data_IF_944992379913
#
_entry.id   IF_944992379913
#
_cell.length_a   1.000
_cell.length_b   1.000
_cell.length_c   1.000
_cell.angle_alpha   90.00
_cell.angle_beta   90.00
_cell.angle_gamma   90.00
#
_symmetry.space_group_name_H-M   'P 1'
#
loop_
_entity.id
_entity.type
_entity.pdbx_description
1 polymer ?
#
# COMPACT_ATOMS: atom_id res chain seq x y z
N UNK A 1 -7.18 13.68 4.65
CA UNK A 1 -6.51 13.47 6.33
C UNK A 1 -6.46 14.64 7.25
N UNK A 2 -7.00 14.20 8.53
CA UNK A 2 -6.79 15.58 9.83
C UNK A 2 -5.70 14.73 10.37
N UNK A 3 -5.05 15.96 10.95
CA UNK A 3 -3.69 15.60 11.60
C UNK A 3 -4.02 16.25 13.53
N UNK A 4 -4.18 14.90 14.10
CA UNK A 4 -4.28 15.51 15.33
C UNK A 4 -2.49 15.56 16.21
N UNK A 5 -2.51 16.15 17.41
CA UNK A 5 -1.57 16.06 18.13
C UNK A 5 -1.55 15.51 19.62
N UNK A 6 -0.82 14.84 20.39
CA UNK A 6 -1.21 14.28 21.75
C UNK A 6 0.06 14.48 22.56
N UNK A 7 0.08 14.69 23.84
CA UNK A 7 0.75 14.56 24.97
C UNK A 7 1.11 13.54 25.46
N UNK A 8 -0.11 12.58 25.45
CA UNK A 8 -0.49 11.61 26.91
C UNK A 8 -1.39 11.17 26.40
N UNK A 9 -1.49 11.13 24.70
CA UNK A 9 -2.71 9.89 23.96
C UNK A 9 -4.21 9.80 24.48
N UNK A 10 -4.50 10.27 24.84
CA UNK A 10 -5.94 10.60 25.75
C UNK A 10 -6.46 12.04 25.20
N UNK A 11 -5.59 13.52 25.30
CA UNK A 11 -6.14 14.29 25.05
C UNK A 11 -5.81 14.66 23.72
N UNK A 12 -6.21 15.20 22.51
CA UNK A 12 -5.86 15.03 21.11
C UNK A 12 -6.57 16.68 20.50
N UNK A 13 -5.61 17.41 20.15
CA UNK A 13 -5.73 18.77 19.88
C UNK A 13 -5.19 18.85 18.40
N UNK A 14 -6.54 19.21 17.50
CA UNK A 14 -6.19 19.41 15.93
C UNK A 14 -5.16 20.36 15.70
N UNK A 15 -4.25 19.55 14.85
CA UNK A 15 -3.39 20.35 14.30
C UNK A 15 -3.50 20.98 12.60
N UNK A 16 -3.88 20.19 11.63
CA UNK A 16 -4.16 20.46 10.48
C UNK A 16 -4.91 19.30 9.75
N UNK A 17 -5.56 19.69 8.28
CA UNK A 17 -5.79 19.07 7.01
C UNK A 17 -5.41 18.99 6.23
N UNK A 18 -4.79 17.79 5.57
CA UNK A 18 -4.08 17.87 4.56
C UNK A 18 -5.36 17.07 3.40
N UNK A 19 -5.01 17.73 1.85
CA UNK A 19 -6.01 16.75 1.10
C UNK A 19 -5.32 17.63 -0.55
N UNK A 20 -5.98 16.44 -1.51
CA UNK A 20 -5.35 16.59 -2.80
C UNK A 20 -6.96 16.65 -3.22
N UNK A 21 -6.99 17.69 -4.58
CA UNK A 21 -7.86 17.58 -6.01
C UNK A 21 -8.06 16.28 -6.59
N UNK A 22 -9.01 15.78 -6.80
CA UNK A 22 -9.16 14.48 -8.00
C UNK A 22 -8.51 13.62 -7.31
N UNK A 23 -8.29 13.58 -6.01
CA UNK A 23 -7.80 12.24 -5.52
C UNK A 23 -9.64 11.08 -4.88
N UNK A 24 -10.17 11.09 -5.85
CA UNK A 24 -11.26 10.47 -4.81
C UNK A 24 -12.05 11.24 -4.34
N UNK A 25 -13.10 10.54 -3.77
CA UNK A 25 -14.31 11.34 -2.83
C UNK A 25 -13.99 10.87 -1.55
N UNK A 26 -13.51 9.52 -0.99
CA UNK A 26 -12.79 9.91 0.68
C UNK A 26 -11.86 9.07 0.56
N UNK A 27 -10.89 9.33 1.66
CA UNK A 27 -9.22 8.69 2.09
C UNK A 27 -9.19 7.71 2.81
N UNK A 28 -9.72 5.96 2.81
CA UNK A 28 -9.32 5.26 3.76
C UNK A 28 -8.18 4.81 4.23
N UNK A 29 -7.98 4.62 5.48
CA UNK A 29 -6.89 3.73 6.23
C UNK A 29 -5.81 4.65 5.82
N UNK A 30 -5.85 5.59 6.42
CA UNK A 30 -4.56 6.28 6.33
C UNK A 30 -3.18 5.94 7.18
N UNK A 31 -1.82 5.93 6.53
CA UNK A 31 -0.73 5.10 7.47
C UNK A 31 0.32 5.83 7.02
N UNK A 32 1.25 6.73 7.78
CA UNK A 32 2.25 7.73 7.89
C UNK A 32 3.59 6.59 8.35
N UNK A 33 5.05 6.88 7.37
CA UNK A 33 5.87 6.55 8.33
C UNK A 33 7.25 7.02 7.24
N UNK A 34 8.13 6.67 8.15
CA UNK A 34 9.58 7.73 7.86
C UNK A 34 10.15 6.29 7.03
N UNK A 35 11.14 7.15 6.11
CA UNK A 35 12.10 6.41 5.13
C UNK A 35 12.62 6.81 4.43
N UNK A 36 14.05 6.71 4.92
CA UNK A 36 15.34 7.45 4.60
C UNK A 36 15.25 8.65 4.35
N UNK A 37 14.68 9.30 5.40
CA UNK A 37 14.90 11.02 6.04
C UNK A 37 13.40 11.61 5.15
N UNK A 38 12.55 10.52 4.39
CA UNK A 38 11.26 11.24 3.91
C UNK A 38 10.53 10.84 4.33
N UNK A 39 8.91 11.66 4.30
CA UNK A 39 8.06 10.77 5.56
C UNK A 39 6.69 10.47 3.73
N UNK A 40 6.48 9.04 3.93
CA UNK A 40 5.55 8.73 3.17
C UNK A 40 4.34 8.51 3.50
N UNK A 41 2.78 8.88 3.25
CA UNK A 41 1.38 8.82 3.39
C UNK A 41 1.36 8.01 2.69
N UNK A 42 0.53 6.72 2.89
CA UNK A 42 -0.04 6.02 2.12
C UNK A 42 -1.50 6.00 2.54
N UNK A 43 -2.76 5.90 1.47
CA UNK A 43 -3.80 5.54 1.78
C UNK A 43 -4.82 5.12 0.62
N UNK A 44 -5.89 4.88 0.98
CA UNK A 44 -6.75 4.24 -0.27
C UNK A 44 -8.20 5.07 -0.92
N UNK A 45 -8.15 5.60 -1.32
CA UNK A 45 -9.07 6.16 -1.68
C UNK A 45 -10.18 5.75 -2.23
N UNK A 46 -11.56 6.05 -2.43
CA UNK A 46 -12.53 5.37 -3.07
C UNK A 46 -12.60 6.39 -4.35
N UNK A 47 -13.22 5.80 -5.37
CA UNK A 47 -13.60 6.62 -6.64
C UNK A 47 -12.75 7.82 -7.27
N UNK A 48 -11.70 6.81 -6.85
CA UNK A 48 -10.59 7.92 -7.70
C UNK A 48 -10.42 7.13 -9.37
N UNK A 49 -11.01 8.14 -9.93
CA UNK A 49 -10.36 7.88 -11.63
C UNK A 49 -8.93 7.66 -12.17
N UNK A 50 -9.14 6.93 -13.01
CA UNK A 50 -8.00 6.21 -13.70
C UNK A 50 -7.66 7.30 -14.80
N UNK A 51 -5.80 7.43 -14.49
CA UNK A 51 -5.36 8.35 -15.52
C UNK A 51 -4.29 8.02 -16.01
N UNK A 52 -4.80 7.66 -17.28
CA UNK A 52 -4.21 6.63 -18.67
C UNK A 52 -4.05 5.16 -18.24
N UNK A 53 -3.28 4.59 -17.45
CA UNK A 53 -2.89 3.45 -17.52
C UNK A 53 -2.18 2.91 -15.85
N UNK A 54 -2.57 4.24 -15.20
CA UNK A 54 -2.56 4.19 -13.61
C UNK A 54 -3.94 4.54 -12.54
N UNK A 55 -4.38 3.96 -11.84
CA UNK A 55 -5.38 3.81 -10.68
C UNK A 55 -6.37 3.36 -11.60
N UNK A 56 -6.38 1.95 -12.43
CA UNK A 56 -7.89 1.43 -12.74
C UNK A 56 -8.16 0.57 -11.77
N UNK A 57 -8.07 0.56 -10.98
CA UNK A 57 -9.18 0.20 -10.25
C UNK A 57 -10.01 1.59 -8.98
N UNK A 58 -11.05 1.44 -9.15
CA UNK A 58 -12.08 2.84 -8.50
C UNK A 58 -11.58 2.57 -7.36
N UNK A 59 -11.35 1.43 -6.82
CA UNK A 59 -11.03 1.64 -5.00
C UNK A 59 -8.96 0.91 -5.12
N UNK A 60 -8.24 2.21 -5.51
CA UNK A 60 -6.83 2.51 -5.80
C UNK A 60 -5.96 2.58 -4.45
N UNK A 61 -4.98 2.38 -4.26
CA UNK A 61 -3.53 2.82 -3.40
C UNK A 61 -3.19 3.94 -3.82
N UNK A 62 -2.48 4.99 -2.80
CA UNK A 62 -2.33 6.27 -2.99
C UNK A 62 -0.83 6.13 -2.11
N UNK A 63 0.43 6.41 -2.23
CA UNK A 63 1.33 7.18 -1.70
C UNK A 63 1.85 8.13 -2.35
N UNK A 64 1.96 8.96 -1.10
CA UNK A 64 2.86 10.66 -1.31
C UNK A 64 4.37 10.42 -0.82
N UNK A 65 4.83 11.32 -1.07
CA UNK A 65 6.23 11.03 -0.54
C UNK A 65 6.24 12.78 -0.43
N UNK A 66 6.53 13.59 0.95
CA UNK A 66 6.79 14.64 0.99
C UNK A 66 7.53 14.91 2.15
N UNK A 67 7.08 16.43 3.43
CA UNK A 67 7.89 16.73 3.98
C UNK A 67 6.76 17.05 5.24
N UNK A 68 6.79 16.91 6.43
CA UNK A 68 5.76 17.26 7.24
C UNK A 68 6.78 18.16 8.24
N UNK A 69 5.71 19.33 8.78
CA UNK A 69 6.35 20.55 9.66
C UNK A 69 5.33 20.06 11.05
N UNK A 70 6.12 19.51 12.03
CA UNK A 70 5.34 18.90 13.13
C UNK A 70 5.00 20.22 14.18
N UNK A 71 5.73 21.64 14.07
CA UNK A 71 5.31 22.48 14.71
C UNK A 71 3.97 23.55 13.78
N UNK A 72 3.80 22.54 12.88
CA UNK A 72 2.42 23.66 12.02
C UNK A 72 1.69 22.58 11.46
N UNK A 73 1.88 21.61 11.42
CA UNK A 73 0.96 20.41 10.82
C UNK A 73 1.17 19.95 9.36
N UNK A 74 1.57 20.94 8.98
CA UNK A 74 1.47 21.46 7.25
C UNK A 74 2.41 20.12 6.43
N UNK A 75 1.56 19.33 5.96
CA UNK A 75 2.24 18.33 4.93
C UNK A 75 2.65 18.86 3.71
N UNK A 76 3.87 18.81 3.15
CA UNK A 76 3.68 19.47 1.59
C UNK A 76 4.59 18.30 0.62
N UNK A 77 3.42 18.31 -0.30
CA UNK A 77 3.95 16.91 -1.20
C UNK A 77 4.80 16.85 -1.89
N UNK A 78 6.23 16.17 -2.39
CA UNK A 78 6.88 16.25 -3.37
C UNK A 78 6.68 15.39 -4.66
N UNK A 79 6.06 14.41 -3.96
CA UNK A 79 5.80 13.33 -5.11
C UNK A 79 4.10 12.19 -5.04
N UNK A 80 3.87 11.97 -5.72
CA UNK A 80 2.49 11.21 -5.98
C UNK A 80 2.60 10.11 -6.63
N UNK A 81 2.19 8.59 -6.09
CA UNK A 81 2.34 7.24 -7.04
C UNK A 81 1.37 6.29 -6.66
N UNK A 82 1.00 5.83 -7.48
CA UNK A 82 0.49 4.73 -7.59
C UNK A 82 1.08 3.62 -6.30
N UNK A 83 0.54 2.71 -5.52
CA UNK A 83 1.33 1.96 -4.80
C UNK A 83 1.34 0.67 -4.99
N UNK A 84 0.20 -0.04 -6.09
CA UNK A 84 0.24 -1.52 -6.16
C UNK A 84 -0.51 -1.22 -7.56
N UNK A 85 -0.15 -1.69 -8.70
CA UNK A 85 -1.29 -1.60 -10.02
C UNK A 85 -2.17 -3.26 -10.22
N UNK A 86 -1.95 -4.19 -9.62
CA UNK A 86 -2.42 -5.20 -9.19
C UNK A 86 -3.90 -5.30 -8.96
N UNK A 87 -4.97 -5.91 -9.14
CA UNK A 87 -6.68 -5.91 -9.08
C UNK A 87 -6.91 -6.14 -8.01
N UNK A 88 -6.10 -6.76 -6.80
CA UNK A 88 -6.44 -7.40 -5.68
C UNK A 88 -5.67 -6.69 -4.77
N UNK A 89 -5.14 -5.44 -4.27
CA UNK A 89 -4.39 -4.62 -3.45
C UNK A 89 -5.19 -3.83 -2.75
N UNK A 90 -5.97 -3.62 -1.43
CA UNK A 90 -6.69 -2.85 -0.96
C UNK A 90 -6.49 -2.70 0.65
N UNK A 91 -6.52 -1.23 1.27
CA UNK A 91 -6.01 -0.80 2.46
C UNK A 91 -4.83 -1.26 3.48
N UNK A 92 -3.50 -0.55 2.18
CA UNK A 92 -2.30 -0.94 3.28
C UNK A 92 -2.37 -0.68 4.10
N UNK A 93 -1.56 -0.92 5.86
CA UNK A 93 -0.81 -0.94 6.80
C UNK A 93 0.85 -0.91 6.80
N UNK A 94 1.23 -0.42 7.56
CA UNK A 94 2.95 -1.12 7.48
C UNK A 94 3.06 -0.65 8.99
N UNK A 95 4.22 -1.60 9.14
CA UNK A 95 5.13 -2.04 10.86
C UNK A 95 6.45 -1.13 10.20
N UNK A 96 7.14 -0.87 11.68
CA UNK A 96 8.09 -1.05 11.40
C UNK A 96 8.98 -2.34 12.55
N UNK A 97 9.76 -2.77 11.58
CA UNK A 97 10.14 -4.16 12.72
C UNK A 97 11.26 -4.21 13.47
N UNK A 98 11.82 -4.76 13.84
CA UNK A 98 12.96 -4.78 15.20
C UNK A 98 14.23 -4.26 14.32
N UNK A 99 14.45 -4.38 13.06
CA UNK A 99 15.33 -3.91 12.44
C UNK A 99 15.49 -2.62 11.52
N UNK A 100 14.27 -1.93 11.74
CA UNK A 100 14.21 -0.84 11.72
C UNK A 100 13.69 -0.87 9.85
N UNK A 101 13.00 -2.57 9.40
CA UNK A 101 12.66 -1.97 7.79
C UNK A 101 11.41 -2.02 8.20
N UNK A 102 10.72 -1.45 7.06
CA UNK A 102 9.08 -1.16 6.78
C UNK A 102 8.32 -1.82 6.36
N UNK A 103 7.59 -2.85 6.89
CA UNK A 103 6.72 -3.83 6.59
C UNK A 103 5.38 -4.07 6.09
N UNK A 104 5.14 -3.75 5.17
CA UNK A 104 3.56 -3.89 4.33
C UNK A 104 3.04 -4.75 4.41
N UNK A 105 1.68 -5.11 4.98
CA UNK A 105 0.41 -5.85 4.33
C UNK A 105 -0.98 -5.58 3.50
N UNK A 106 -1.44 -6.14 2.90
CA UNK A 106 -2.82 -5.28 2.64
C UNK A 106 -3.85 -6.02 2.31
N UNK A 107 -4.87 -6.05 2.25
CA UNK A 107 -6.20 -6.83 1.68
C UNK A 107 -5.58 -7.47 0.47
N UNK A 108 -5.38 -8.60 -0.17
CA UNK A 108 -5.85 -8.73 -1.40
C UNK A 108 -6.75 -9.60 -2.01
N UNK A 109 -7.99 -8.02 -1.86
CA UNK A 109 -9.30 -8.24 -2.28
C UNK A 109 -9.07 -6.49 -2.91
N UNK A 110 -10.59 -6.36 -3.57
CA UNK A 110 -11.24 -4.79 -3.38
C UNK A 110 -12.51 -4.83 -2.91
N UNK A 111 -12.81 -3.88 -2.70
CA UNK A 111 -14.88 -3.74 -2.47
C UNK A 111 -15.52 -4.60 -3.34
N UNK A 112 -14.98 -4.24 -5.25
CA UNK A 112 -15.63 -4.48 -6.61
C UNK A 112 -15.52 -5.89 -6.60
N UNK A 113 -14.52 -6.72 -6.01
CA UNK A 113 -14.42 -7.87 -6.26
C UNK A 113 -15.41 -8.68 -5.51
N UNK A 114 -16.44 -9.75 -6.82
CA UNK A 114 -17.58 -10.28 -6.35
C UNK A 114 -16.68 -11.76 -5.58
N UNK A 115 -17.76 -12.24 -4.28
CA UNK A 115 -17.24 -13.38 -3.92
C UNK A 115 -17.35 -14.53 -4.36
N UNK A 116 -16.50 -15.18 -5.24
CA UNK A 116 -16.06 -16.36 -5.82
C UNK A 116 -16.83 -17.35 -4.93
N UNK A 117 -18.20 -18.13 -5.40
CA UNK A 117 -19.20 -19.30 -4.75
C UNK A 117 -18.26 -20.34 -3.93
N UNK A 118 -16.82 -20.66 -4.67
CA UNK A 118 -16.53 -22.04 -4.03
C UNK A 118 -15.32 -21.43 -2.34
N UNK A 119 -15.50 -20.08 -2.83
CA UNK A 119 -15.04 -19.64 -1.72
C UNK A 119 -15.98 -19.51 -0.43
N UNK A 120 -17.43 -19.58 -0.48
CA UNK A 120 -18.06 -19.69 0.35
C UNK A 120 -18.26 -21.49 1.24
N UNK A 121 -17.86 -22.27 0.71
CA UNK A 121 -17.93 -24.05 0.61
C UNK A 121 -16.62 -24.03 1.82
N UNK A 122 -15.29 -23.21 1.40
CA UNK A 122 -14.10 -23.14 2.76
C UNK A 122 -14.29 -22.69 3.78
N UNK A 123 -15.50 -22.06 4.81
CA UNK A 123 -15.74 -21.06 5.91
C UNK A 123 -14.87 -20.03 6.05
N UNK A 124 -14.18 -19.56 5.03
CA UNK A 124 -13.87 -18.74 5.09
C UNK A 124 -13.24 -17.34 3.47
N UNK A 125 -13.25 -16.02 4.17
CA UNK A 125 -13.22 -15.24 2.79
C UNK A 125 -12.04 -14.17 2.52
N UNK A 126 -11.70 -13.51 1.74
CA UNK A 126 -10.72 -13.02 1.74
C UNK A 126 -9.07 -13.24 2.01
N UNK A 127 -7.93 -12.60 1.82
CA UNK A 127 -7.04 -12.91 2.13
C UNK A 127 -6.15 -12.22 1.98
N UNK A 128 -5.10 -12.05 2.94
CA UNK A 128 -3.82 -10.93 3.24
C UNK A 128 -3.16 -11.09 2.41
N UNK A 129 -2.28 -9.94 1.97
CA UNK A 129 -0.57 -10.10 1.10
C UNK A 129 -0.17 -10.80 1.93
N UNK A 130 0.75 -11.25 1.16
CA UNK A 130 1.90 -11.79 1.52
C UNK A 130 3.14 -10.31 2.10
N UNK A 131 4.03 -10.55 3.32
CA UNK A 131 4.51 -9.54 3.95
C UNK A 131 5.70 -9.03 2.56
N UNK A 132 5.47 -7.49 2.24
CA UNK A 132 6.49 -7.06 1.66
C UNK A 132 7.35 -5.86 2.71
N UNK A 133 8.47 -5.90 2.32
CA UNK A 133 10.00 -5.05 2.58
C UNK A 133 9.52 -3.95 1.61
N UNK A 134 9.29 -2.21 2.69
CA UNK A 134 8.88 -1.04 1.51
C UNK A 134 10.52 -0.71 1.35
N UNK A 135 11.06 0.12 0.19
CA UNK A 135 12.08 0.45 0.26
C UNK A 135 11.86 1.89 -0.97
N UNK A 136 13.12 2.80 -0.85
CA UNK A 136 12.31 4.11 -1.58
C UNK A 136 14.07 4.25 -2.15
N UNK A 137 13.37 4.24 -3.63
CA UNK A 137 14.57 4.79 -5.08
C UNK A 137 13.96 5.44 -5.35
N UNK A 138 14.62 6.76 -5.77
CA UNK A 138 14.42 7.68 -6.89
C UNK A 138 12.52 7.89 -6.35
N UNK A 139 12.41 8.40 -5.62
CA UNK A 139 11.02 9.06 -5.32
C UNK A 139 10.07 8.04 -5.67
N UNK A 140 10.60 6.56 -5.63
CA UNK A 140 9.32 5.53 -6.01
C UNK A 140 9.60 4.40 -4.70
N UNK A 141 8.82 4.06 -4.12
CA UNK A 141 8.21 2.93 -3.34
C UNK A 141 8.65 1.54 -4.27
N UNK A 142 9.41 0.53 -3.83
CA UNK A 142 9.49 -0.67 -4.26
C UNK A 142 9.15 -1.60 -3.30
N UNK A 143 8.23 -2.17 -3.76
CA UNK A 143 7.20 -3.59 -2.39
C UNK A 143 8.39 -4.84 -2.44
N UNK A 144 9.20 -5.10 -2.02
CA UNK A 144 9.71 -6.76 -2.09
C UNK A 144 9.23 -7.98 -1.40
N UNK A 145 8.81 -9.08 -1.54
CA UNK A 145 8.57 -10.14 -0.71
C UNK A 145 9.64 -10.12 0.45
N UNK A 146 9.11 -9.96 1.72
CA UNK A 146 10.38 -10.21 3.14
C UNK A 146 11.04 -11.56 2.72
N UNK A 147 12.16 -11.27 3.16
CA UNK A 147 13.33 -12.68 2.46
C UNK A 147 13.08 -13.46 3.78
N UNK A 148 12.35 -14.05 4.79
CA UNK A 148 12.13 -14.33 5.20
C UNK A 148 11.23 -15.42 4.80
N UNK A 149 10.65 -15.22 3.65
CA UNK A 149 9.60 -16.06 2.63
C UNK A 149 11.04 -17.30 2.07
N UNK A 150 11.90 -16.72 1.56
CA UNK A 150 12.93 -17.53 1.35
C UNK A 150 13.21 -18.77 1.79
N UNK A 151 13.39 -18.78 3.56
CA UNK A 151 12.96 -20.34 3.98
C UNK A 151 11.90 -21.10 3.42
N UNK A 152 10.70 -21.11 3.55
CA UNK A 152 9.70 -21.48 3.00
C UNK A 152 9.51 -21.66 1.54
N UNK A 153 10.01 -21.19 0.45
CA UNK A 153 9.89 -21.75 -0.55
C UNK A 153 11.00 -22.08 -1.28
N UNK A 154 10.22 -23.19 -2.15
CA UNK A 154 11.49 -23.93 -2.50
C UNK A 154 11.23 -23.51 -4.13
N UNK A 155 12.12 -22.73 -4.73
CA UNK A 155 12.49 -22.71 -6.39
C UNK A 155 12.25 -23.97 -6.99
N UNK A 156 11.07 -24.06 -7.75
CA UNK A 156 10.61 -25.23 -8.53
C UNK A 156 10.78 -24.77 -9.80
N UNK A 157 10.79 -23.81 -10.42
CA UNK A 157 10.75 -23.48 -11.84
C UNK A 157 11.60 -21.71 -11.91
N UNK A 158 12.04 -21.90 -13.00
CA UNK A 158 12.95 -20.73 -13.35
C UNK A 158 12.76 -20.36 -14.86
N UNK A 159 12.23 -18.84 -14.98
CA UNK A 159 12.37 -18.84 -16.36
C UNK A 159 12.97 -17.61 -16.73
N UNK A 160 13.95 -16.98 -17.31
CA UNK A 160 15.33 -16.32 -17.67
C UNK A 160 14.83 -14.81 -18.09
N UNK A 161 13.65 -15.31 -19.93
CA UNK A 161 12.95 -14.88 -20.23
C UNK A 161 11.76 -15.36 -20.33
N UNK A 162 10.35 -14.60 -20.49
CA UNK A 162 8.66 -14.59 -20.72
C UNK A 162 8.83 -15.39 -22.06
N UNK A 163 9.48 -15.04 -23.41
CA UNK A 163 9.15 -15.81 -24.38
C UNK A 163 9.64 -16.83 -24.67
N UNK A 164 9.84 -17.75 -23.49
CA UNK A 164 10.58 -19.35 -23.42
C UNK A 164 9.61 -19.85 -23.19
N UNK A 165 8.64 -19.16 -22.42
CA UNK A 165 7.46 -19.59 -21.87
C UNK A 165 6.52 -20.39 -23.11
N UNK A 166 6.55 -21.68 -23.77
CA UNK A 166 6.30 -22.28 -24.71
C UNK A 166 4.79 -23.02 -24.33
N UNK A 167 5.10 -23.08 -22.88
CA UNK A 167 3.71 -24.07 -22.07
C UNK A 167 2.79 -23.42 -20.97
N UNK A 168 1.71 -22.93 -20.42
CA UNK A 168 1.52 -22.99 -19.58
C UNK A 168 1.90 -24.03 -18.11
N UNK A 169 2.69 -22.98 -17.23
CA UNK A 169 3.41 -23.57 -16.19
C UNK A 169 2.11 -24.16 -15.16
N UNK A 170 1.90 -25.54 -15.55
CA UNK A 170 0.73 -26.83 -15.08
C UNK A 170 1.50 -27.04 -13.41
N UNK A 171 0.35 -26.74 -12.59
CA UNK A 171 0.67 -26.73 -11.46
C UNK A 171 0.83 -28.29 -10.73
#
# INVERSE_FOLDING_TARGET
VLFYESDDTKKWNYLSKFSLPNMGEMWECPDIFEINGKLVMIFSPINKKSENLKFQNSNSNVYIIGEFNYNTGVFKEEYIGELDSGFDFYAPQTLIDGDGRVIMIAWANTWETEQVPKRKSLGWNGIMTIPREVTLSNNKLMLMPVSELDYYFKRVYSVDNISDINDPVKD
#
